data_IF_413815389709
#
_entry.id   IF_413815389709
#
_cell.length_a   1.000
_cell.length_b   1.000
_cell.length_c   1.000
_cell.angle_alpha   90.00
_cell.angle_beta   90.00
_cell.angle_gamma   90.00
#
_symmetry.space_group_name_H-M   'P 1'
#
loop_
_entity.id
_entity.type
_entity.pdbx_description
1 polymer ?
#
# COMPACT_ATOMS: atom_id res chain seq x y z
N UNK A 1 49.56 33.42 33.26
CA UNK A 1 49.10 31.96 32.74
C UNK A 1 47.98 31.68 33.03
N UNK A 2 47.39 31.74 32.33
CA UNK A 2 45.88 32.00 31.91
C UNK A 2 45.42 30.47 32.15
N UNK A 3 44.76 29.75 33.04
CA UNK A 3 43.81 28.95 32.96
C UNK A 3 42.81 28.69 32.30
N UNK A 4 42.80 27.82 31.27
CA UNK A 4 41.70 27.58 29.85
C UNK A 4 41.12 26.21 30.78
N UNK A 5 39.80 26.64 30.36
CA UNK A 5 39.22 25.01 29.97
C UNK A 5 37.46 25.35 30.83
N UNK A 6 36.84 25.68 29.76
CA UNK A 6 35.82 25.56 29.04
C UNK A 6 34.51 24.93 29.96
N UNK A 7 33.18 25.76 29.13
CA UNK A 7 32.36 25.99 29.99
C UNK A 7 31.55 24.51 30.45
N UNK A 8 29.92 24.68 30.97
CA UNK A 8 28.94 23.52 30.81
C UNK A 8 29.03 22.94 29.64
N UNK A 9 29.41 21.40 30.00
CA UNK A 9 28.64 20.80 28.32
C UNK A 9 26.90 20.74 27.94
N UNK A 10 27.15 20.94 27.18
CA UNK A 10 25.67 20.86 26.42
C UNK A 10 24.70 20.37 26.45
N UNK A 11 24.12 20.31 27.27
CA UNK A 11 22.82 19.01 27.42
C UNK A 11 22.61 18.38 26.29
N UNK A 12 22.31 16.90 26.94
CA UNK A 12 22.37 15.93 25.48
C UNK A 12 21.27 15.66 25.36
N UNK A 13 20.71 16.17 23.84
CA UNK A 13 19.94 15.55 22.84
C UNK A 13 18.90 14.89 23.31
N UNK A 14 17.74 15.29 23.63
CA UNK A 14 16.30 15.24 23.36
C UNK A 14 15.85 15.26 22.16
N UNK A 15 16.20 14.98 21.02
CA UNK A 15 15.72 15.11 19.67
C UNK A 15 16.26 13.80 19.21
N UNK A 16 14.74 12.69 19.01
CA UNK A 16 14.88 11.59 18.21
C UNK A 16 14.21 10.54 19.04
N UNK A 17 12.78 10.24 18.78
CA UNK A 17 12.30 10.35 17.45
C UNK A 17 11.21 9.61 17.79
N UNK A 18 9.48 10.03 17.92
CA UNK A 18 8.63 9.12 17.67
C UNK A 18 8.27 9.01 16.29
N UNK A 19 9.01 7.40 16.49
CA UNK A 19 8.81 6.80 14.86
C UNK A 19 8.74 5.36 15.35
N UNK A 20 7.81 4.46 14.55
CA UNK A 20 7.82 3.45 14.46
C UNK A 20 7.92 2.46 15.59
N UNK A 21 6.25 2.40 15.99
CA UNK A 21 5.47 1.54 16.80
C UNK A 21 4.64 0.88 16.00
N UNK A 22 4.37 0.71 14.93
CA UNK A 22 3.17 0.25 13.86
C UNK A 22 3.46 -0.26 12.68
N UNK A 23 4.50 -1.13 12.56
CA UNK A 23 5.11 -1.91 11.77
C UNK A 23 4.43 -3.49 11.58
N UNK A 24 3.81 -3.79 12.90
CA UNK A 24 3.47 -5.44 12.78
C UNK A 24 2.70 -5.78 12.75
N UNK A 25 1.04 -5.05 13.16
CA UNK A 25 -0.23 -4.79 13.29
C UNK A 25 -1.06 -4.84 11.74
N UNK A 26 -0.21 -4.40 10.74
CA UNK A 26 -1.02 -3.95 9.65
C UNK A 26 -0.96 -4.61 8.20
N UNK A 27 -0.12 -5.96 8.36
CA UNK A 27 0.16 -6.99 7.01
C UNK A 27 -1.08 -7.62 6.92
N UNK A 28 -1.52 -7.30 5.25
CA UNK A 28 -3.03 -7.74 5.36
C UNK A 28 -2.49 -9.08 4.03
N UNK A 29 -3.00 -10.26 3.94
CA UNK A 29 -2.71 -10.86 2.68
C UNK A 29 -3.83 -10.80 2.11
N UNK A 30 -3.22 -10.26 0.77
CA UNK A 30 -4.41 -10.42 -0.42
C UNK A 30 -4.28 -11.58 -1.55
N UNK A 31 -4.98 -11.70 -2.11
CA UNK A 31 -4.83 -12.38 -3.23
C UNK A 31 -5.16 -11.68 -4.57
N UNK A 32 -3.96 -11.71 -5.29
CA UNK A 32 -4.36 -10.68 -6.53
C UNK A 32 -3.96 -11.81 -7.84
N UNK A 33 -5.16 -12.10 -8.94
CA UNK A 33 -4.92 -12.70 -10.10
C UNK A 33 -4.34 -13.97 -9.59
N UNK A 34 -4.73 -14.20 -8.40
CA UNK A 34 -3.80 -15.38 -7.79
C UNK A 34 -3.07 -15.70 -7.01
N UNK A 35 -2.37 -14.33 -7.16
CA UNK A 35 -1.47 -14.56 -6.42
C UNK A 35 -1.38 -14.05 -5.12
N UNK A 36 -0.65 -14.74 -3.78
CA UNK A 36 -0.92 -13.66 -2.93
C UNK A 36 -0.04 -12.77 -2.87
N UNK A 37 -0.39 -11.17 -2.14
CA UNK A 37 0.72 -10.10 -1.42
C UNK A 37 -0.10 -9.99 -0.45
N UNK A 38 1.13 -9.45 0.07
CA UNK A 38 1.54 -8.48 1.48
C UNK A 38 1.38 -7.24 1.25
N UNK A 39 -0.11 -6.56 2.00
CA UNK A 39 -0.08 -4.74 1.98
C UNK A 39 0.35 -4.78 3.02
N UNK A 40 0.67 -3.32 3.32
CA UNK A 40 0.34 -2.94 4.79
C UNK A 40 -0.96 -1.83 4.69
N UNK A 41 -1.52 -1.66 4.22
CA UNK A 41 -2.77 -0.93 4.08
C UNK A 41 -4.44 -1.45 4.29
N UNK A 42 -5.04 -1.07 5.00
CA UNK A 42 -6.02 -1.59 5.32
C UNK A 42 -7.06 -1.40 4.04
N UNK A 43 -6.82 0.07 3.24
CA UNK A 43 -7.22 0.62 1.78
C UNK A 43 -6.20 0.55 0.68
N UNK A 44 -6.89 -0.38 -0.73
CA UNK A 44 -6.08 -0.18 -1.74
C UNK A 44 -6.97 0.11 -2.96
N UNK A 45 -6.05 1.00 -3.52
CA UNK A 45 -6.60 2.00 -4.93
C UNK A 45 -6.71 0.52 -6.28
N UNK A 46 -7.24 1.48 -6.97
CA UNK A 46 -7.45 0.69 -8.33
C UNK A 46 -6.35 0.43 -8.94
N UNK A 47 -5.01 1.49 -8.78
CA UNK A 47 -3.82 1.33 -9.73
C UNK A 47 -2.68 0.51 -8.76
N UNK A 48 -2.70 0.87 -7.41
CA UNK A 48 -1.97 -0.80 -7.08
C UNK A 48 -2.87 -1.88 -6.89
N UNK A 49 -3.81 -2.10 -7.63
CA UNK A 49 -3.97 -3.73 -7.83
C UNK A 49 -3.44 -3.61 -9.49
N UNK A 50 -3.58 -3.07 -9.90
CA UNK A 50 -2.79 -2.87 -11.27
C UNK A 50 -1.31 -2.95 -11.09
N UNK A 51 -0.66 -2.57 -10.18
CA UNK A 51 0.70 -2.43 -10.50
C UNK A 51 1.13 -4.16 -9.31
N UNK A 52 0.57 -4.41 -8.93
CA UNK A 52 0.28 -5.60 -7.74
C UNK A 52 0.02 -6.89 -8.69
N UNK A 53 -0.45 -6.86 -9.77
CA UNK A 53 -1.22 -7.69 -11.23
C UNK A 53 -0.50 -7.53 -12.02
N UNK A 54 0.04 -6.90 -13.01
CA UNK A 54 1.37 -6.55 -13.52
C UNK A 54 2.35 -5.91 -13.59
N UNK A 55 3.51 -6.56 -13.83
CA UNK A 55 4.81 -5.46 -13.49
C UNK A 55 5.56 -6.15 -14.46
N UNK A 56 6.28 -5.40 -15.70
CA UNK A 56 5.87 -3.88 -15.86
C UNK A 56 4.39 -3.97 -16.09
N UNK A 57 3.45 -3.01 -15.77
CA UNK A 57 1.75 -2.82 -16.06
C UNK A 57 1.61 -2.89 -17.53
N UNK A 58 0.89 -2.75 -18.30
CA UNK A 58 0.85 -2.54 -19.96
C UNK A 58 0.42 -0.66 -19.59
N UNK A 59 0.87 -0.42 -20.95
CA UNK A 59 0.83 1.34 -20.54
C UNK A 59 0.73 1.61 -22.17
N UNK A 60 -0.55 2.08 -22.44
CA UNK A 60 -0.93 2.94 -23.72
C UNK A 60 -2.71 3.52 -23.92
N UNK A 61 -3.25 4.15 -24.65
CA UNK A 61 -4.57 4.72 -24.72
C UNK A 61 -5.38 3.57 -25.15
N UNK A 62 -4.98 2.54 -25.68
CA UNK A 62 -5.34 1.42 -25.75
C UNK A 62 -6.18 0.15 -25.16
N UNK A 63 -4.89 0.04 -24.04
CA UNK A 63 -5.45 -0.76 -22.58
C UNK A 63 -7.03 -0.20 -21.78
N UNK A 64 -7.93 -1.34 -21.87
CA UNK A 64 -8.39 -0.74 -20.45
C UNK A 64 -8.63 -1.99 -19.71
N UNK A 65 -8.43 -1.47 -18.34
CA UNK A 65 -8.31 -1.95 -17.46
C UNK A 65 -9.86 -2.36 -16.26
N UNK A 66 -9.77 -3.21 -16.15
CA UNK A 66 -11.21 -3.33 -14.93
C UNK A 66 -10.40 -4.32 -13.98
N UNK A 67 -10.84 -4.27 -13.16
CA UNK A 67 -10.24 -4.87 -11.37
C UNK A 67 -11.95 -5.14 -10.67
N UNK A 68 -11.69 -6.31 -10.38
CA UNK A 68 -13.12 -6.78 -9.18
C UNK A 68 -12.37 -6.99 -7.64
N UNK A 69 -13.44 -7.40 -7.08
CA UNK A 69 -12.74 -7.63 -5.84
C UNK A 69 -13.45 -8.66 -5.33
N UNK A 70 -13.09 -9.31 -3.90
CA UNK A 70 -14.31 -10.34 -3.29
C UNK A 70 -13.93 -10.16 -1.94
N UNK A 71 -14.52 -11.12 -1.43
CA UNK A 71 -14.24 -11.06 0.35
C UNK A 71 -13.51 -9.37 0.69
N UNK A 72 -14.35 -8.55 0.45
CA UNK A 72 -13.40 -7.17 0.83
C UNK A 72 -14.09 -6.39 2.13
N UNK A 73 -13.46 -6.14 3.20
CA UNK A 73 -13.54 -5.32 4.60
C UNK A 73 -15.35 -4.26 4.19
N UNK A 74 -15.00 -4.03 2.96
CA UNK A 74 -16.50 -2.54 2.71
C UNK A 74 -17.75 -4.05 2.78
N UNK A 75 -18.81 -3.19 2.92
CA UNK A 75 -20.34 -3.41 1.84
C UNK A 75 -20.53 -2.78 0.59
N UNK A 76 -20.73 -3.41 -0.59
CA UNK A 76 -20.80 -5.06 -0.44
C UNK A 76 -19.23 -5.12 -0.60
N UNK A 77 -19.32 -6.55 -0.06
CA UNK A 77 -18.27 -7.39 0.48
C UNK A 77 -17.52 -7.85 -1.30
N UNK A 78 -17.88 -7.30 -2.42
CA UNK A 78 -17.57 -8.17 -3.50
C UNK A 78 -18.39 -6.84 -4.65
N UNK A 79 -16.99 -6.99 -5.72
CA UNK A 79 -17.86 -5.60 -6.65
C UNK A 79 -16.92 -5.33 -7.62
N UNK A 80 -17.14 -4.18 -8.32
CA UNK A 80 -16.07 -3.24 -9.68
C UNK A 80 -14.95 -2.32 -8.89
N UNK A 81 -14.23 -2.17 -8.72
CA UNK A 81 -13.20 -1.15 -8.37
C UNK A 81 -13.16 -0.31 -9.59
N UNK A 82 -13.89 1.11 -9.60
CA UNK A 82 -13.33 1.87 -10.51
C UNK A 82 -12.00 2.42 -11.08
N UNK A 83 -11.39 3.15 -11.86
CA UNK A 83 -10.25 3.93 -12.05
C UNK A 83 -10.50 5.42 -10.76
N UNK A 84 -9.42 5.31 -9.88
CA UNK A 84 -9.57 6.29 -8.84
C UNK A 84 -10.18 5.95 -7.19
N UNK A 85 -11.11 4.92 -7.68
CA UNK A 85 -11.55 4.08 -6.58
C UNK A 85 -10.53 3.39 -5.51
N UNK A 86 -11.23 3.01 -4.24
CA UNK A 86 -10.43 2.52 -2.82
C UNK A 86 -11.57 1.75 -2.68
N UNK A 87 -10.74 0.54 -2.05
CA UNK A 87 -11.23 -0.80 -1.66
C UNK A 87 -10.52 -0.99 0.20
N UNK A 88 -11.27 -0.68 0.67
CA UNK A 88 -11.06 -1.83 2.43
C UNK A 88 -10.89 -2.74 2.27
N UNK A 89 -9.70 -3.41 2.30
CA UNK A 89 -9.14 -4.69 2.64
C UNK A 89 -8.97 -5.64 3.77
N UNK A 90 -9.22 -6.52 3.43
CA UNK A 90 -8.48 -7.62 4.83
C UNK A 90 -7.68 -9.19 4.50
N UNK A 91 -7.25 -9.94 5.46
CA UNK A 91 -6.78 -11.40 5.03
C UNK A 91 -7.93 -11.89 3.98
N UNK A 92 -7.84 -12.41 2.88
CA UNK A 92 -8.27 -13.37 1.91
C UNK A 92 -8.75 -12.60 0.88
N UNK A 93 -8.63 -10.63 1.12
CA UNK A 93 -9.12 -10.46 0.01
C UNK A 93 -8.64 -10.30 -0.96
N UNK A 94 -9.69 -11.02 -2.16
CA UNK A 94 -9.23 -11.30 -3.58
C UNK A 94 -9.64 -10.55 -4.45
N UNK A 95 -8.60 -10.09 -5.43
CA UNK A 95 -8.96 -9.26 -6.65
C UNK A 95 -8.34 -9.65 -7.72
N UNK A 96 -9.18 -9.50 -8.67
CA UNK A 96 -9.18 -10.02 -10.59
C UNK A 96 -8.76 -8.81 -11.05
N UNK A 97 -7.31 -8.29 -11.89
CA UNK A 97 -7.42 -7.47 -12.65
C UNK A 97 -7.40 -7.90 -13.99
N UNK A 98 -7.88 -7.49 -14.68
CA UNK A 98 -8.08 -7.71 -16.80
C UNK A 98 -7.28 -6.49 -17.61
N UNK A 99 -6.49 -6.82 -18.16
CA UNK A 99 -6.04 -6.09 -19.11
C UNK A 99 -6.81 -6.16 -20.73
N UNK A 100 -7.81 -5.40 -21.33
CA UNK A 100 -8.13 -5.81 -22.61
C UNK A 100 -7.31 -4.44 -23.35
N UNK A 101 -6.80 -5.13 -24.68
CA UNK A 101 -6.05 -4.41 -25.78
C UNK A 101 -7.18 -4.00 -26.54
N UNK A 102 -7.83 -2.72 -26.87
CA UNK A 102 -8.90 -2.44 -28.07
C UNK A 102 -7.94 -2.18 -29.34
N UNK A 103 -7.36 -3.28 -29.62
CA UNK A 103 -7.28 -3.45 -31.27
C UNK A 103 -7.94 -2.96 -32.42
#
# INVERSE_FOLDING_TARGET
>A
MYGSEEGPVPDDKDKLGDKDRSDDKDRIAIIVNGRERIVTSEEISFKEVLELAFNPVPSGSNWEFTVTYRNGAGRPPDGSLRPGGEVKVKDGTVFNATATDKS
#
